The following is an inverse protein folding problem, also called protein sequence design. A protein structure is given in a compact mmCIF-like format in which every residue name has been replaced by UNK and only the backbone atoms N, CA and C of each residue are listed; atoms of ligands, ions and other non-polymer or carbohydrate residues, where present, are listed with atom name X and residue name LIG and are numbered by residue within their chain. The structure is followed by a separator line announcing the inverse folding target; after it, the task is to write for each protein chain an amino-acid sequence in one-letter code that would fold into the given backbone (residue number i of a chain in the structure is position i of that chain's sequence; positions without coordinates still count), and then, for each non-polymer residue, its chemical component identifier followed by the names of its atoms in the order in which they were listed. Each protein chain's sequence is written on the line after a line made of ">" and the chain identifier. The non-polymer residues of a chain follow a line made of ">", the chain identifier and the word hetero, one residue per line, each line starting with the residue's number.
data_IF_062865826099
#
_entry.id   IF_062865826099
#
_cell.length_a   1.000
_cell.length_b   1.000
_cell.length_c   1.000
_cell.angle_alpha   90.00
_cell.angle_beta   90.00
_cell.angle_gamma   90.00
#
_symmetry.space_group_name_H-M   'P 1'
#
loop_
_entity.id
_entity.type
_entity.pdbx_description
1 polymer ?
#
# COMPACT_ATOMS: atom_id res chain seq x y z
N UNK A 1 -72.67 52.99 -7.01
CA UNK A 1 -71.26 54.04 -7.01
C UNK A 1 -70.20 52.64 -6.97
N UNK A 2 -69.81 52.05 -8.29
CA UNK A 2 -68.22 51.10 -8.43
C UNK A 2 -68.84 49.63 -7.44
N UNK A 3 -68.98 49.21 -8.21
CA UNK A 3 -67.97 47.88 -9.55
C UNK A 3 -67.60 46.67 -8.68
N UNK A 4 -68.19 45.41 -8.77
CA UNK A 4 -67.54 44.68 -9.66
C UNK A 4 -66.47 43.84 -9.50
N UNK A 5 -66.08 42.55 -8.95
CA UNK A 5 -66.58 41.16 -9.59
C UNK A 5 -66.08 40.07 -9.15
N UNK A 6 -66.67 39.01 -9.23
CA UNK A 6 -66.55 37.45 -9.55
C UNK A 6 -65.17 37.06 -8.92
N UNK A 7 -64.88 35.82 -8.81
CA UNK A 7 -65.98 34.90 -8.95
C UNK A 7 -65.05 33.14 -8.99
N UNK A 8 -66.08 32.27 -8.52
CA UNK A 8 -65.59 31.06 -8.71
C UNK A 8 -64.74 30.19 -8.33
N UNK A 9 -65.62 28.69 -7.36
CA UNK A 9 -64.65 27.56 -6.75
C UNK A 9 -64.12 26.65 -8.20
N UNK A 10 -62.92 26.18 -7.49
CA UNK A 10 -62.26 24.77 -8.15
C UNK A 10 -62.29 23.72 -6.98
N UNK A 11 -62.53 22.74 -6.82
CA UNK A 11 -61.64 21.81 -6.09
C UNK A 11 -60.25 21.34 -6.24
N UNK A 12 -59.72 21.08 -5.00
CA UNK A 12 -58.20 20.43 -5.08
C UNK A 12 -58.41 19.20 -4.19
N UNK A 13 -58.58 17.94 -5.17
CA UNK A 13 -58.71 16.35 -4.59
C UNK A 13 -57.02 15.69 -4.04
N UNK A 14 -57.06 14.96 -2.97
CA UNK A 14 -56.59 14.61 -2.88
C UNK A 14 -56.06 13.62 -3.66
N UNK A 15 -54.79 13.40 -4.37
CA UNK A 15 -53.58 12.30 -4.14
C UNK A 15 -52.48 12.34 -3.45
N UNK A 16 -52.34 11.04 -2.85
CA UNK A 16 -51.36 10.84 -2.15
C UNK A 16 -50.30 10.08 -2.74
N UNK A 17 -49.23 10.93 -3.07
CA UNK A 17 -47.88 9.55 -3.73
C UNK A 17 -47.05 9.02 -2.97
N UNK A 18 -47.02 8.19 -2.42
CA UNK A 18 -45.98 7.65 -1.53
C UNK A 18 -44.72 7.57 -2.62
N UNK A 19 -43.57 8.16 -2.48
CA UNK A 19 -41.92 8.04 -2.82
C UNK A 19 -41.57 7.22 -1.92
N UNK A 20 -40.43 6.36 -2.96
CA UNK A 20 -39.51 4.94 -2.07
C UNK A 20 -38.85 5.87 -1.15
N UNK A 21 -38.33 5.03 -0.35
CA UNK A 21 -37.55 5.18 0.87
C UNK A 21 -36.08 5.39 0.57
N UNK A 22 -35.43 6.81 0.47
CA UNK A 22 -34.30 6.46 0.67
C UNK A 22 -32.97 5.91 1.23
N UNK A 23 -32.51 4.91 0.33
CA UNK A 23 -31.70 3.95 1.44
C UNK A 23 -30.10 4.27 1.20
N UNK A 24 -30.31 4.89 2.49
CA UNK A 24 -29.03 5.08 3.17
C UNK A 24 -27.63 3.86 2.63
N UNK A 25 -26.66 4.42 1.74
CA UNK A 25 -25.55 3.52 1.06
C UNK A 25 -24.58 3.95 2.36
N UNK A 26 -24.38 3.43 3.47
CA UNK A 26 -23.15 3.49 3.96
C UNK A 26 -22.00 2.52 3.21
N UNK A 27 -21.75 3.28 2.86
CA UNK A 27 -20.21 3.29 2.07
C UNK A 27 -19.07 3.13 2.82
N UNK A 28 -18.85 1.87 3.79
CA UNK A 28 -17.74 2.00 4.82
C UNK A 28 -16.40 1.48 3.46
N UNK A 29 -15.33 2.54 3.44
CA UNK A 29 -13.96 2.42 2.53
C UNK A 29 -12.91 2.78 3.92
N UNK A 30 -13.05 1.21 4.57
CA UNK A 30 -11.60 1.51 5.11
C UNK A 30 -10.21 1.44 4.53
N UNK A 31 -9.26 2.42 4.09
CA UNK A 31 -8.27 1.99 3.47
C UNK A 31 -7.24 1.29 4.55
N UNK A 32 -7.30 0.06 4.85
CA UNK A 32 -6.35 -0.32 5.18
C UNK A 32 -5.55 -1.12 4.33
N UNK A 33 -4.17 -1.09 4.23
CA UNK A 33 -3.22 -1.74 2.76
C UNK A 33 -3.22 -3.03 3.51
N UNK A 34 -3.65 -3.46 1.80
CA UNK A 34 -3.94 -4.68 1.84
C UNK A 34 -2.35 -5.39 1.94
N UNK A 35 -2.31 -6.04 3.15
CA UNK A 35 -1.45 -7.27 3.80
C UNK A 35 -1.41 -8.20 1.97
N UNK A 36 -0.28 -8.07 1.69
CA UNK A 36 -0.18 -9.12 0.52
C UNK A 36 -0.39 -10.81 0.93
N UNK A 37 -1.36 -10.73 2.12
CA UNK A 37 -1.54 -12.28 2.78
C UNK A 37 -3.00 -12.13 2.10
N UNK A 38 -3.28 -13.41 0.81
CA UNK A 38 -4.03 -13.83 0.40
C UNK A 38 -5.15 -14.08 1.53
N UNK A 39 -6.58 -13.49 1.54
CA UNK A 39 -7.69 -13.66 2.10
C UNK A 39 -8.05 -15.03 1.43
N UNK A 40 -7.64 -15.77 2.74
CA UNK A 40 -8.30 -17.13 2.61
C UNK A 40 -10.06 -16.90 3.43
N UNK A 41 -10.95 -16.28 2.88
CA UNK A 41 -12.08 -16.50 3.38
C UNK A 41 -12.89 -16.50 1.84
N UNK A 42 -13.21 -17.92 2.31
CA UNK A 42 -14.93 -17.94 2.63
C UNK A 42 -16.41 -17.19 2.50
N UNK A 43 -16.34 -17.07 1.04
CA UNK A 43 -17.98 -17.20 0.20
C UNK A 43 -17.68 -17.43 -1.01
N UNK A 44 -17.60 -18.69 -1.74
CA UNK A 44 -17.89 -19.57 -2.47
C UNK A 44 -17.41 -20.77 -3.03
N UNK A 45 -17.03 -21.84 -1.60
CA UNK A 45 -16.55 -23.04 -1.23
C UNK A 45 -17.36 -23.50 -1.07
N UNK A 46 -18.76 -23.47 -1.62
CA UNK A 46 -19.95 -24.75 -0.92
C UNK A 46 -19.27 -25.80 -1.90
N UNK A 47 -19.01 -26.27 -2.52
CA UNK A 47 -18.55 -27.29 -3.67
C UNK A 47 -17.01 -27.87 -3.56
N UNK A 48 -16.03 -27.30 -2.54
CA UNK A 48 -14.29 -27.87 -3.35
C UNK A 48 -14.13 -29.22 -2.38
N UNK A 49 -14.54 -29.40 -0.93
CA UNK A 49 -14.50 -30.35 -0.04
C UNK A 49 -14.62 -31.59 -0.98
N UNK A 50 -15.27 -31.77 -1.73
CA UNK A 50 -15.22 -33.55 -2.22
C UNK A 50 -14.86 -34.01 -3.91
N UNK A 51 -13.48 -32.96 -4.15
CA UNK A 51 -12.82 -33.47 -5.29
C UNK A 51 -11.92 -34.19 -5.04
N UNK A 52 -11.38 -35.24 -5.66
CA UNK A 52 -10.06 -36.27 -5.52
C UNK A 52 -9.08 -35.55 -5.88
N UNK A 53 -7.78 -36.10 -5.20
CA UNK A 53 -6.14 -35.11 -5.91
C UNK A 53 -6.43 -35.13 -7.30
N UNK A 54 -6.71 -36.40 -7.79
CA UNK A 54 -6.79 -36.50 -9.31
C UNK A 54 -7.53 -35.37 -10.12
N UNK A 55 -8.24 -35.09 -9.91
CA UNK A 55 -9.77 -34.53 -10.46
C UNK A 55 -8.78 -32.69 -10.20
N UNK A 56 -8.00 -32.84 -8.95
CA UNK A 56 -7.38 -31.22 -9.54
C UNK A 56 -6.22 -31.27 -10.46
N UNK A 57 -5.83 -32.13 -10.63
CA UNK A 57 -4.75 -32.36 -11.97
C UNK A 57 -5.45 -32.35 -13.28
N UNK A 58 -6.49 -32.71 -13.31
CA UNK A 58 -7.18 -32.31 -14.40
C UNK A 58 -7.34 -31.02 -15.61
N UNK A 59 -6.61 -31.19 -16.99
CA UNK A 59 -6.88 -30.21 -18.11
C UNK A 59 -7.55 -29.06 -17.71
N UNK A 60 -8.85 -30.17 -17.53
CA UNK A 60 -9.87 -29.03 -17.74
C UNK A 60 -10.03 -27.74 -16.39
N UNK A 61 -9.77 -28.56 -15.21
CA UNK A 61 -10.00 -27.91 -14.06
C UNK A 61 -8.88 -27.15 -13.99
N UNK A 62 -7.59 -27.19 -14.30
CA UNK A 62 -6.50 -25.85 -14.13
C UNK A 62 -7.03 -24.90 -15.60
N UNK A 63 -7.55 -25.07 -16.55
CA UNK A 63 -7.89 -24.37 -17.66
C UNK A 63 -9.22 -23.17 -16.95
N UNK A 64 -9.96 -23.81 -16.10
CA UNK A 64 -11.21 -23.31 -15.72
C UNK A 64 -10.92 -22.30 -14.49
N UNK A 65 -9.56 -22.64 -13.75
CA UNK A 65 -8.93 -21.83 -12.37
C UNK A 65 -8.27 -20.78 -13.51
N UNK A 66 -7.27 -20.64 -14.68
CA UNK A 66 -6.68 -19.68 -15.43
C UNK A 66 -7.75 -19.02 -15.71
N UNK A 67 -8.09 -19.28 -16.78
CA UNK A 67 -10.15 -18.19 -16.75
C UNK A 67 -10.56 -17.57 -15.64
N UNK A 68 -10.65 -18.02 -14.49
CA UNK A 68 -11.34 -17.46 -13.45
C UNK A 68 -10.63 -16.23 -12.53
N UNK A 69 -8.86 -16.54 -12.53
CA UNK A 69 -7.65 -15.69 -12.87
C UNK A 69 -8.27 -14.41 -13.35
N UNK A 70 -7.73 -14.90 -14.39
CA UNK A 70 -7.59 -14.15 -15.64
C UNK A 70 -8.76 -12.77 -15.77
N UNK A 71 -9.96 -13.18 -15.07
CA UNK A 71 -11.48 -12.39 -14.99
C UNK A 71 -11.21 -11.79 -13.75
N UNK A 72 -10.68 -12.19 -12.75
CA UNK A 72 -10.58 -11.32 -11.22
C UNK A 72 -9.71 -10.10 -11.71
N UNK A 73 -8.73 -10.91 -12.47
CA UNK A 73 -7.49 -9.62 -12.48
C UNK A 73 -7.82 -8.29 -13.69
N UNK A 74 -8.71 -8.49 -14.89
CA UNK A 74 -9.61 -7.93 -15.69
C UNK A 74 -10.55 -7.14 -14.35
N UNK A 75 -11.26 -7.82 -13.89
CA UNK A 75 -12.39 -7.03 -12.51
C UNK A 75 -11.82 -6.05 -12.19
N UNK A 76 -10.63 -6.40 -11.54
CA UNK A 76 -9.65 -5.56 -10.77
C UNK A 76 -8.81 -4.38 -11.22
N UNK A 77 -8.70 -4.38 -12.53
CA UNK A 77 -8.61 -3.01 -13.66
C UNK A 77 -9.64 -2.43 -13.46
N UNK A 78 -11.30 -3.01 -14.22
CA UNK A 78 -12.10 -2.20 -13.82
C UNK A 78 -12.53 -1.67 -12.43
N UNK A 79 -12.70 -2.48 -11.38
CA UNK A 79 -12.84 -1.50 -10.19
C UNK A 79 -11.89 -0.96 -9.88
N UNK A 80 -10.54 -0.63 -9.94
CA UNK A 80 -10.00 -0.12 -9.26
C UNK A 80 -9.91 1.02 -10.72
N UNK A 81 -10.49 1.65 -11.65
CA UNK A 81 -10.38 2.37 -12.54
C UNK A 81 -11.70 3.03 -12.46
N UNK A 82 -12.72 2.50 -12.05
CA UNK A 82 -14.04 3.22 -11.30
C UNK A 82 -13.71 4.10 -9.88
N UNK A 83 -12.85 3.63 -9.19
CA UNK A 83 -12.29 4.26 -7.93
C UNK A 83 -11.53 5.46 -8.16
N UNK A 84 -10.64 5.28 -9.23
CA UNK A 84 -9.89 6.32 -9.82
C UNK A 84 -10.35 7.64 -10.55
N UNK A 85 -11.56 7.39 -11.39
CA UNK A 85 -12.51 8.26 -11.98
C UNK A 85 -13.12 8.67 -10.77
N UNK A 86 -13.64 8.19 -9.79
CA UNK A 86 -14.05 8.78 -8.83
C UNK A 86 -13.18 9.99 -7.88
N UNK A 87 -11.81 9.68 -7.90
CA UNK A 87 -11.44 10.54 -7.29
C UNK A 87 -10.75 11.79 -8.23
N UNK A 88 -10.38 11.44 -9.62
CA UNK A 88 -10.51 12.58 -10.42
C UNK A 88 -11.78 13.50 -10.59
N UNK A 89 -12.61 12.92 -10.62
CA UNK A 89 -13.99 13.92 -10.46
C UNK A 89 -13.92 14.67 -9.01
N UNK A 90 -13.75 13.96 -7.46
CA UNK A 90 -13.52 14.71 -6.54
C UNK A 90 -12.19 15.81 -6.97
N UNK A 91 -11.07 16.00 -7.34
CA UNK A 91 -10.21 16.83 -7.60
C UNK A 91 -10.81 17.94 -8.72
N UNK A 92 -11.29 17.52 -10.12
CA UNK A 92 -11.44 18.17 -11.22
C UNK A 92 -12.64 19.13 -10.96
N UNK A 93 -14.00 18.61 -10.49
CA UNK A 93 -14.89 18.76 -10.32
C UNK A 93 -15.52 19.85 -8.74
N UNK A 94 -15.43 18.19 -7.77
CA UNK A 94 -16.29 18.70 -6.46
C UNK A 94 -14.76 20.02 -6.07
N UNK A 95 -13.73 19.67 -6.02
CA UNK A 95 -12.67 20.71 -5.82
C UNK A 95 -11.86 21.52 -5.57
N UNK A 96 -12.43 21.37 -7.50
CA UNK A 96 -12.59 22.74 -7.92
C UNK A 96 -13.70 24.11 -7.55
N UNK A 97 -14.71 23.15 -7.62
CA UNK A 97 -15.92 24.66 -7.04
C UNK A 97 -15.33 24.86 -6.05
N UNK A 98 -14.86 24.28 -4.88
CA UNK A 98 -14.67 24.64 -3.34
C UNK A 98 -13.16 25.56 -3.49
N UNK A 99 -12.38 25.55 -4.78
CA UNK A 99 -11.41 26.69 -4.67
C UNK A 99 -11.78 27.59 -5.97
N UNK A 100 -12.18 27.56 -7.03
CA UNK A 100 -12.85 29.16 -7.51
C UNK A 100 -13.10 29.98 -7.02
N UNK A 101 -14.32 30.23 -5.88
CA UNK A 101 -14.67 31.06 -5.03
C UNK A 101 -13.55 31.87 -4.07
N UNK A 102 -12.75 31.30 -4.18
CA UNK A 102 -11.70 31.65 -2.79
C UNK A 102 -10.17 31.79 -3.61
N UNK A 103 -9.79 31.58 -5.16
CA UNK A 103 -8.23 31.50 -5.55
C UNK A 103 -8.48 32.42 -6.77
N UNK A 104 -7.67 33.29 -7.36
CA UNK A 104 -7.74 33.81 -8.37
C UNK A 104 -7.46 33.13 -9.98
N UNK A 105 -7.72 32.84 -11.24
CA UNK A 105 -7.40 32.06 -12.25
C UNK A 105 -6.12 31.65 -12.08
N UNK A 106 -5.62 33.02 -12.16
CA UNK A 106 -3.51 32.51 -12.60
C UNK A 106 -3.09 31.69 -11.15
N UNK A 107 -3.77 31.63 -10.01
CA UNK A 107 -3.06 30.97 -8.92
C UNK A 107 -3.61 29.27 -9.11
N UNK A 108 -5.16 29.16 -9.51
CA UNK A 108 -6.28 28.39 -9.92
C UNK A 108 -5.19 26.92 -11.11
N UNK A 109 -5.16 28.05 -12.13
CA UNK A 109 -4.37 26.92 -13.28
C UNK A 109 -3.14 26.21 -12.96
N UNK A 110 -2.34 26.62 -12.58
CA UNK A 110 -1.05 26.05 -12.23
C UNK A 110 -1.39 24.35 -11.60
N UNK A 111 -2.64 25.15 -10.59
CA UNK A 111 -2.67 23.37 -9.62
C UNK A 111 -3.95 22.24 -10.45
N UNK A 112 -5.11 22.87 -11.43
CA UNK A 112 -5.75 22.00 -11.57
C UNK A 112 -5.70 21.80 -13.45
N UNK A 113 -4.68 22.52 -13.78
CA UNK A 113 -4.60 22.72 -15.34
C UNK A 113 -4.88 21.02 -16.38
N UNK A 114 -4.16 20.09 -15.78
CA UNK A 114 -3.68 18.61 -15.77
C UNK A 114 -4.65 17.67 -16.17
N UNK A 115 -5.75 17.59 -14.89
CA UNK A 115 -7.24 17.32 -14.38
C UNK A 115 -7.94 17.10 -15.36
N UNK A 116 -8.20 17.82 -16.30
CA UNK A 116 -9.28 17.39 -17.43
C UNK A 116 -9.22 16.74 -18.63
N UNK A 117 -7.91 16.93 -18.55
CA UNK A 117 -7.34 15.60 -19.62
C UNK A 117 -7.41 14.49 -19.14
N UNK A 118 -6.94 14.37 -18.32
CA UNK A 118 -6.45 13.29 -17.62
C UNK A 118 -8.27 12.87 -17.45
N UNK A 119 -9.22 12.78 -17.02
CA UNK A 119 -10.39 13.26 -16.48
C UNK A 119 -10.85 12.44 -18.14
N UNK A 120 -11.11 12.97 -18.79
CA UNK A 120 -11.67 13.00 -19.90
C UNK A 120 -10.89 11.29 -20.95
N UNK A 121 -9.74 11.49 -20.49
CA UNK A 121 -9.17 10.18 -21.48
C UNK A 121 -9.54 9.08 -20.42
N UNK A 122 -10.34 8.91 -18.90
CA UNK A 122 -10.23 7.64 -18.05
C UNK A 122 -11.68 7.51 -18.09
N UNK A 123 -12.36 8.02 -18.31
CA UNK A 123 -13.66 8.64 -18.75
C UNK A 123 -14.51 7.35 -19.41
N UNK A 124 -13.20 7.46 -20.74
CA UNK A 124 -13.62 6.47 -22.05
C UNK A 124 -13.12 5.41 -21.98
N UNK A 125 -11.76 5.04 -21.20
CA UNK A 125 -11.24 3.78 -20.54
C UNK A 125 -12.06 2.81 -19.23
N UNK A 126 -13.00 3.57 -18.83
CA UNK A 126 -13.78 2.64 -17.51
C UNK A 126 -14.48 2.10 -18.55
N UNK A 127 -15.50 2.93 -19.64
CA UNK A 127 -16.35 2.92 -20.31
C UNK A 127 -16.11 1.47 -20.13
N UNK A 128 -15.37 1.46 -21.59
CA UNK A 128 -14.70 0.48 -22.79
C UNK A 128 -14.30 -0.86 -21.47
N UNK A 129 -13.99 -0.45 -20.38
CA UNK A 129 -13.81 -1.77 -19.49
C UNK A 129 -14.75 -2.40 -18.89
N UNK A 130 -15.56 -1.67 -18.41
CA UNK A 130 -17.36 -1.77 -18.12
C UNK A 130 -17.85 -2.79 -19.06
N UNK A 131 -17.89 -1.95 -20.56
CA UNK A 131 -18.34 -3.07 -21.32
C UNK A 131 -18.00 -4.36 -21.66
N UNK A 132 -17.16 -4.43 -21.49
CA UNK A 132 -15.97 -6.16 -21.69
C UNK A 132 -16.04 -6.88 -20.51
N UNK A 133 -16.43 -5.97 -19.23
CA UNK A 133 -16.10 -7.08 -18.38
C UNK A 133 -18.05 -7.41 -18.06
N UNK A 134 -18.51 -6.78 -18.73
CA UNK A 134 -20.29 -7.43 -18.78
C UNK A 134 -20.17 -8.02 -19.62
N UNK A 135 -19.73 -8.03 -21.23
CA UNK A 135 -19.77 -9.32 -22.13
C UNK A 135 -18.44 -10.05 -21.99
N UNK A 136 -17.96 -9.96 -20.67
CA UNK A 136 -16.96 -11.23 -20.67
C UNK A 136 -17.19 -12.92 -21.09
N UNK A 137 -18.34 -13.41 -21.03
CA UNK A 137 -18.23 -14.63 -21.18
C UNK A 137 -18.52 -14.97 -22.80
N UNK A 138 -18.36 -13.79 -23.35
CA UNK A 138 -18.31 -14.20 -24.99
C UNK A 138 -16.88 -13.59 -25.24
N UNK A 139 -16.83 -12.52 -24.54
CA UNK A 139 -14.71 -12.52 -25.12
C UNK A 139 -14.18 -11.92 -24.05
N UNK A 140 -13.54 -12.77 -23.72
CA UNK A 140 -12.04 -12.75 -22.48
C UNK A 140 -10.94 -12.45 -23.05
N UNK A 141 -10.92 -11.20 -22.73
CA UNK A 141 -9.93 -10.39 -23.40
C UNK A 141 -9.92 -9.25 -22.97
N UNK A 142 -8.79 -8.05 -22.37
CA UNK A 142 -9.03 -7.00 -21.48
C UNK A 142 -8.26 -5.72 -22.34
N UNK A 143 -7.19 -6.54 -23.06
CA UNK A 143 -5.58 -5.55 -23.13
C UNK A 143 -5.45 -4.76 -24.21
N UNK A 144 -6.84 -4.75 -25.83
CA UNK A 144 -6.87 -4.35 -26.10
C UNK A 144 -7.79 -3.30 -26.32
N UNK A 145 -8.24 -2.67 -25.13
CA UNK A 145 -8.98 -1.93 -24.12
C UNK A 145 -8.07 -0.99 -23.86
N UNK A 146 -6.85 -1.44 -23.24
CA UNK A 146 -5.78 -0.82 -22.42
C UNK A 146 -4.69 -0.10 -23.56
N UNK A 147 -4.51 -0.97 -24.46
CA UNK A 147 -4.15 -0.68 -25.64
C UNK A 147 -4.41 0.71 -26.67
N UNK A 148 -5.28 1.14 -26.33
CA UNK A 148 -6.15 2.29 -27.36
C UNK A 148 -5.73 3.50 -26.16
N UNK A 149 -5.77 3.15 -24.92
CA UNK A 149 -5.46 4.66 -24.04
C UNK A 149 -3.76 4.77 -24.22
N UNK A 150 -2.80 3.72 -24.39
CA UNK A 150 -1.20 3.58 -24.22
C UNK A 150 -0.75 5.06 -25.35
N UNK A 151 -1.23 5.69 -26.33
CA UNK A 151 -1.16 6.40 -27.05
C UNK A 151 -0.74 8.08 -26.19
N UNK A 152 -2.25 8.09 -25.28
CA UNK A 152 -2.84 8.87 -24.57
C UNK A 152 -1.51 8.93 -22.78
N UNK A 153 -0.79 7.60 -22.78
CA UNK A 153 -0.23 7.49 -21.20
C UNK A 153 0.80 8.67 -21.13
N UNK A 154 1.01 9.50 -22.21
CA UNK A 154 2.20 10.83 -22.04
C UNK A 154 1.61 11.78 -21.55
N UNK A 155 0.21 12.21 -20.99
CA UNK A 155 -0.62 12.85 -20.70
C UNK A 155 -0.38 12.87 -18.98
N UNK A 156 0.01 11.02 -18.44
CA UNK A 156 0.03 11.49 -17.20
C UNK A 156 1.68 11.70 -17.17
N UNK A 157 2.45 11.43 -17.78
CA UNK A 157 4.13 11.67 -17.62
C UNK A 157 4.13 13.47 -17.00
N UNK A 158 3.14 14.23 -18.17
CA UNK A 158 2.89 15.63 -17.93
C UNK A 158 2.57 16.06 -16.65
N UNK A 159 1.71 15.26 -16.03
CA UNK A 159 1.18 15.12 -14.41
C UNK A 159 2.60 14.93 -13.57
N UNK A 160 2.78 13.85 -13.99
CA UNK A 160 4.09 13.22 -13.05
C UNK A 160 5.45 14.34 -12.57
N UNK A 161 5.61 14.89 -14.27
CA UNK A 161 6.57 15.79 -13.98
C UNK A 161 6.46 17.20 -13.14
N UNK A 162 5.02 17.61 -13.55
CA UNK A 162 4.69 18.87 -12.98
C UNK A 162 4.63 18.66 -11.62
N UNK A 163 4.04 17.27 -11.24
CA UNK A 163 3.51 17.07 -9.46
C UNK A 163 3.86 18.25 -8.58
N UNK A 164 5.23 18.23 -8.09
CA UNK A 164 6.37 18.83 -7.29
C UNK A 164 5.36 20.36 -7.69
N UNK A 165 5.86 21.12 -8.53
CA UNK A 165 5.15 22.24 -8.84
C UNK A 165 3.49 22.54 -8.59
N UNK A 166 2.72 21.45 -9.15
CA UNK A 166 1.51 21.69 -8.69
C UNK A 166 1.13 21.81 -7.14
N UNK A 167 1.99 20.56 -6.25
CA UNK A 167 1.75 20.82 -4.87
C UNK A 167 2.35 21.88 -3.94
N UNK A 168 3.23 22.61 -5.01
CA UNK A 168 4.31 23.79 -4.13
C UNK A 168 3.32 24.73 -4.33
N UNK A 169 2.83 24.89 -5.28
CA UNK A 169 1.67 25.67 -5.80
C UNK A 169 0.38 26.03 -4.82
N UNK A 170 -0.32 24.56 -4.98
CA UNK A 170 -1.20 24.15 -3.88
C UNK A 170 -0.84 24.57 -1.92
N UNK A 171 0.39 24.05 -1.81
CA UNK A 171 0.60 24.53 -0.42
C UNK A 171 0.48 25.98 -0.06
N UNK A 172 1.49 27.20 -1.13
CA UNK A 172 1.43 28.18 -1.13
C UNK A 172 0.24 29.18 -1.39
N UNK A 173 -0.69 28.55 -2.10
CA UNK A 173 -1.75 29.18 -2.43
C UNK A 173 -2.68 28.31 -0.30
N UNK A 174 -2.36 27.48 -0.09
CA UNK A 174 -2.97 27.36 1.54
C UNK A 174 -2.50 28.56 2.23
N UNK A 175 -1.09 28.72 2.68
CA UNK A 175 -0.33 29.86 3.12
C UNK A 175 -1.12 31.16 2.94
N UNK A 176 -1.07 31.73 1.55
CA UNK A 176 -1.23 32.97 1.07
C UNK A 176 -3.05 33.57 1.26
N UNK A 177 -3.81 32.33 1.25
CA UNK A 177 -5.46 32.92 1.11
C UNK A 177 -6.14 32.02 2.00
N UNK A 178 -5.96 32.62 3.47
CA UNK A 178 -6.70 32.12 4.40
C UNK A 178 -8.14 31.41 4.15
N UNK A 179 -8.97 31.98 3.58
CA UNK A 179 -10.45 31.83 3.27
C UNK A 179 -10.22 30.09 2.11
N UNK A 180 -9.34 30.39 1.36
CA UNK A 180 -9.03 28.96 0.88
C UNK A 180 -8.67 27.73 1.63
N UNK A 181 -7.54 27.93 2.28
CA UNK A 181 -7.39 27.40 3.55
C UNK A 181 -8.62 26.63 4.35
N UNK A 182 -9.70 27.72 4.67
CA UNK A 182 -10.65 27.32 5.33
C UNK A 182 -11.41 26.46 4.73
N UNK A 183 -11.97 26.88 3.73
CA UNK A 183 -12.39 25.91 2.50
C UNK A 183 -12.23 24.58 2.32
N UNK A 184 -10.70 24.61 1.95
CA UNK A 184 -10.18 22.82 2.24
C UNK A 184 -10.36 22.10 3.38
N UNK A 185 -10.32 22.77 4.43
CA UNK A 185 -10.20 22.04 5.88
C UNK A 185 -11.88 21.41 5.75
N UNK A 186 -12.86 22.50 5.63
CA UNK A 186 -14.14 21.83 5.37
C UNK A 186 -14.17 20.49 4.73
N UNK A 187 -13.72 21.12 3.52
CA UNK A 187 -14.12 20.07 2.16
C UNK A 187 -13.26 18.98 2.44
N UNK A 188 -12.08 18.56 3.60
CA UNK A 188 -11.59 17.02 3.48
C UNK A 188 -12.03 16.88 4.96
N UNK A 189 -13.34 17.59 5.57
CA UNK A 189 -13.84 17.09 6.62
C UNK A 189 -15.13 16.74 6.17
N UNK A 190 -15.64 16.55 4.88
CA UNK A 190 -16.46 16.35 4.55
C UNK A 190 -16.59 14.70 4.11
N UNK A 191 -18.12 13.95 4.25
CA UNK A 191 -17.80 12.09 3.91
C UNK A 191 -17.06 12.41 2.70
N UNK A 192 -17.00 13.40 1.52
CA UNK A 192 -16.63 12.93 0.28
C UNK A 192 -15.58 12.60 0.04
N UNK A 193 -14.81 13.20 1.31
CA UNK A 193 -12.65 13.03 1.35
C UNK A 193 -12.46 11.90 2.22
N UNK A 194 -13.43 11.45 2.99
CA UNK A 194 -13.15 9.96 3.32
C UNK A 194 -12.09 10.55 4.58
N UNK A 195 -11.93 10.99 5.24
CA UNK A 195 -10.61 11.58 6.14
C UNK A 195 -9.55 11.98 6.06
N UNK A 196 -9.48 11.74 4.15
CA UNK A 196 -8.20 11.73 3.46
C UNK A 196 -8.09 13.53 3.05
N UNK A 197 -6.52 13.69 3.04
CA UNK A 197 -6.46 15.24 2.39
C UNK A 197 -6.56 15.25 1.32
N UNK A 198 -7.11 16.45 0.18
CA UNK A 198 -6.64 17.16 -0.76
C UNK A 198 -5.39 16.85 -1.38
N UNK A 199 -3.90 16.61 -1.02
CA UNK A 199 -2.60 16.30 -1.23
C UNK A 199 -2.71 14.97 -1.26
N UNK A 200 -3.31 13.80 -0.32
CA UNK A 200 -3.75 12.32 -0.81
C UNK A 200 -4.13 12.33 -2.10
N UNK A 201 -5.01 12.74 -2.61
CA UNK A 201 -5.88 12.51 -3.81
C UNK A 201 -5.46 12.62 -5.22
N UNK A 202 -4.31 14.27 -4.97
CA UNK A 202 -3.63 14.70 -5.80
C UNK A 202 -2.28 13.92 -6.07
N UNK A 203 -1.66 12.86 -5.31
CA UNK A 203 -1.03 11.84 -5.81
C UNK A 203 -1.43 10.90 -6.33
N UNK A 204 -2.73 10.27 -6.32
CA UNK A 204 -3.50 9.16 -7.09
C UNK A 204 -2.67 8.98 -8.51
N UNK A 205 -3.18 10.09 -9.63
CA UNK A 205 -2.37 10.10 -10.72
C UNK A 205 -1.46 9.32 -11.24
N UNK A 206 -0.37 9.93 -9.98
CA UNK A 206 0.96 9.68 -9.70
C UNK A 206 1.43 8.20 -9.36
N UNK A 207 0.66 7.44 -8.69
CA UNK A 207 0.14 6.10 -8.59
C UNK A 207 -0.29 5.70 -9.59
N UNK A 208 -1.28 5.74 -10.27
CA UNK A 208 -2.37 4.89 -11.54
C UNK A 208 -1.04 4.66 -12.27
N UNK A 209 -0.41 5.32 -12.87
CA UNK A 209 0.88 4.67 -13.94
C UNK A 209 1.56 3.72 -13.79
N UNK A 210 1.90 3.31 -12.24
CA UNK A 210 2.56 1.84 -12.09
C UNK A 210 1.79 1.28 -11.73
N UNK A 211 0.19 1.21 -11.02
CA UNK A 211 -0.31 0.59 -11.04
C UNK A 211 -1.03 -0.67 -12.64
N UNK A 212 -0.77 -0.07 -12.91
CA UNK A 212 -0.99 -0.75 -14.65
C UNK A 212 -0.13 -1.60 -14.62
N UNK A 213 1.09 -0.92 -14.62
CA UNK A 213 2.67 -2.12 -15.06
C UNK A 213 1.91 -3.28 -14.18
N UNK A 214 2.23 -3.27 -12.87
CA UNK A 214 1.45 -4.20 -11.89
C UNK A 214 0.30 -5.44 -12.84
N UNK A 215 -0.52 -4.83 -12.53
CA UNK A 215 -1.60 -5.22 -13.03
C UNK A 215 -1.31 -6.14 -14.43
N UNK A 216 -1.07 -5.48 -15.78
CA UNK A 216 -0.66 -5.95 -16.83
C UNK A 216 0.10 -7.40 -16.48
N UNK A 217 1.23 -6.88 -15.83
CA UNK A 217 2.02 -8.18 -15.25
C UNK A 217 1.66 -9.53 -14.73
N UNK A 218 1.00 -9.14 -13.84
CA UNK A 218 0.26 -10.51 -13.22
C UNK A 218 -0.60 -10.74 -14.48
N UNK A 219 -1.39 -10.35 -15.24
CA UNK A 219 -2.36 -10.81 -16.05
C UNK A 219 -1.68 -11.54 -17.70
N UNK A 220 -0.88 -11.12 -17.58
CA UNK A 220 0.62 -11.61 -18.46
C UNK A 220 1.01 -12.83 -17.64
N UNK A 221 1.16 -13.40 -17.02
CA UNK A 221 1.93 -14.23 -15.81
C UNK A 221 0.57 -15.57 -16.29
N UNK A 222 -0.80 -15.23 -16.32
CA UNK A 222 -1.65 -16.20 -16.17
C UNK A 222 -2.13 -16.07 -17.71
N UNK A 223 -1.56 -15.59 -18.52
CA UNK A 223 -2.55 -15.57 -19.80
C UNK A 223 -1.39 -16.50 -20.91
N UNK A 224 -2.27 -17.54 -21.63
CA UNK A 224 -1.98 -18.35 -23.27
C UNK A 224 -0.83 -17.29 -23.77
N UNK A 225 0.42 -17.97 -24.08
CA UNK A 225 1.55 -17.52 -25.02
C UNK A 225 0.78 -17.65 -26.26
N UNK A 226 0.08 -17.98 -26.78
CA UNK A 226 -0.69 -18.00 -28.31
C UNK A 226 -2.14 -16.94 -28.79
N UNK A 227 -1.85 -16.40 -27.18
CA UNK A 227 -3.81 -15.87 -27.22
C UNK A 227 -3.28 -14.50 -27.79
N UNK A 228 -4.15 -13.88 -28.44
CA UNK A 228 -4.32 -12.53 -29.20
C UNK A 228 -3.82 -11.05 -27.65
N UNK A 229 -4.95 -11.58 -26.41
CA UNK A 229 -4.70 -11.06 -25.23
C UNK A 229 -2.96 -10.97 -25.25
N UNK A 230 -2.01 -11.64 -24.95
CA UNK A 230 -0.71 -12.25 -24.83
C UNK A 230 0.26 -10.95 -25.45
N UNK A 231 -0.15 -11.07 -26.87
CA UNK A 231 0.60 -10.13 -27.37
C UNK A 231 -0.09 -8.34 -26.69
N UNK A 232 -0.97 -8.37 -27.03
CA UNK A 232 -1.57 -6.76 -26.44
C UNK A 232 -0.75 -6.82 -25.32
N UNK A 233 -1.43 -7.29 -24.84
CA UNK A 233 -0.49 -7.42 -22.89
C UNK A 233 0.66 -7.02 -22.68
N UNK A 234 1.75 -7.98 -23.92
CA UNK A 234 2.78 -7.36 -23.68
C UNK A 234 3.44 -5.83 -24.50
N UNK A 235 2.67 -5.65 -25.11
CA UNK A 235 2.53 -4.47 -25.87
C UNK A 235 2.02 -2.83 -24.94
N UNK A 236 0.85 -3.50 -24.17
CA UNK A 236 0.38 -2.30 -23.37
C UNK A 236 1.52 -2.17 -21.74
N UNK A 237 1.93 -3.64 -21.73
CA UNK A 237 3.44 -3.54 -20.97
C UNK A 237 4.37 -2.65 -21.44
N UNK A 238 4.97 -3.07 -22.22
CA UNK A 238 6.67 -2.01 -22.88
C UNK A 238 6.17 -0.64 -22.91
N UNK A 239 4.90 -0.18 -22.85
CA UNK A 239 4.11 1.43 -23.37
C UNK A 239 4.41 2.01 -22.34
N UNK A 240 3.78 1.27 -20.87
CA UNK A 240 3.65 1.76 -19.68
C UNK A 240 4.76 1.61 -19.03
N UNK A 241 5.37 0.91 -19.29
CA UNK A 241 6.71 0.86 -18.99
C UNK A 241 7.52 2.11 -19.44
N UNK A 242 7.66 2.26 -20.44
CA UNK A 242 8.40 3.40 -21.27
C UNK A 242 8.21 4.80 -20.74
N UNK A 243 6.69 4.93 -20.76
CA UNK A 243 5.80 5.99 -20.08
C UNK A 243 6.44 6.05 -18.87
N UNK A 244 6.68 5.43 -17.86
CA UNK A 244 6.59 5.68 -16.45
C UNK A 244 8.39 5.98 -16.35
N UNK A 245 9.30 5.37 -17.26
CA UNK A 245 10.42 5.58 -17.72
C UNK A 245 11.00 6.78 -17.51
N UNK A 246 9.82 7.04 -18.71
CA UNK A 246 10.52 8.80 -19.43
C UNK A 246 9.42 9.81 -18.49
N UNK A 247 8.32 9.52 -17.68
CA UNK A 247 8.11 10.63 -16.60
C UNK A 247 8.97 10.48 -15.48
N UNK A 248 9.67 9.24 -14.64
CA UNK A 248 10.46 9.47 -13.92
C UNK A 248 11.93 10.23 -14.61
N UNK A 249 12.63 9.90 -15.39
CA UNK A 249 13.67 10.95 -16.11
C UNK A 249 13.85 12.57 -15.94
N UNK A 250 12.17 12.26 -16.40
CA UNK A 250 11.64 13.91 -16.64
C UNK A 250 11.71 14.64 -15.18
N UNK A 251 11.35 14.20 -14.56
CA UNK A 251 11.46 14.77 -13.01
C UNK A 251 12.90 15.48 -12.55
N UNK A 252 13.03 16.52 -12.66
CA UNK A 252 14.30 17.71 -12.83
C UNK A 252 14.91 17.70 -10.77
N UNK A 253 13.43 18.26 -10.10
CA UNK A 253 13.82 18.64 -8.49
C UNK A 253 13.14 17.40 -7.82
N UNK A 254 12.02 16.81 -8.02
CA UNK A 254 11.76 16.38 -6.84
C UNK A 254 12.83 14.76 -6.93
N UNK A 255 13.30 14.97 -6.10
CA UNK A 255 14.00 13.48 -5.76
C UNK A 255 13.32 12.81 -4.90
N UNK A 256 12.48 13.15 -4.04
CA UNK A 256 11.72 11.91 -2.90
C UNK A 256 11.15 11.01 -4.01
N UNK A 257 9.85 11.47 -4.99
CA UNK A 257 8.85 10.61 -5.81
C UNK A 257 9.65 10.50 -7.35
N UNK A 258 10.55 10.91 -7.36
CA UNK A 258 11.41 10.32 -8.90
C UNK A 258 12.07 8.50 -8.26
N UNK A 259 12.58 9.05 -6.65
CA UNK A 259 13.21 7.43 -5.81
C UNK A 259 12.45 6.73 -5.75
N UNK A 260 10.82 7.17 -5.22
CA UNK A 260 10.28 6.18 -5.03
C UNK A 260 9.24 5.54 -6.22
N UNK A 261 9.09 6.28 -7.71
CA UNK A 261 8.84 5.92 -8.89
C UNK A 261 9.58 4.50 -9.63
N UNK A 262 11.14 5.27 -8.88
CA UNK A 262 12.57 4.28 -9.35
C UNK A 262 12.22 2.69 -8.63
N UNK A 263 12.01 3.13 -7.32
CA UNK A 263 11.95 1.84 -6.59
C UNK A 263 10.80 1.17 -7.06
N UNK A 264 9.47 1.47 -7.05
CA UNK A 264 8.22 1.45 -7.75
C UNK A 264 8.11 0.42 -8.77
N UNK A 265 9.12 0.66 -9.74
CA UNK A 265 9.51 0.04 -10.95
C UNK A 265 9.81 -0.96 -11.31
N UNK A 266 11.33 -1.08 -10.06
CA UNK A 266 12.02 -2.19 -10.00
C UNK A 266 11.72 -3.50 -9.22
N UNK A 267 10.62 -3.40 -8.82
CA UNK A 267 9.62 -4.17 -7.82
C UNK A 267 8.76 -5.03 -8.45
N UNK A 268 8.09 -6.57 -7.81
CA UNK A 268 7.74 -7.01 -8.88
C UNK A 268 6.26 -7.54 -7.93
N UNK A 269 5.37 -7.98 -7.64
CA UNK A 269 4.46 -8.84 -6.62
C UNK A 269 3.64 -7.83 -5.65
N UNK A 270 2.69 -6.57 -6.68
CA UNK A 270 1.38 -6.08 -6.22
C UNK A 270 1.61 -4.92 -5.25
N UNK A 271 3.14 -4.90 -4.79
CA UNK A 271 3.37 -4.14 -3.31
C UNK A 271 3.21 -2.63 -3.82
N UNK A 272 2.25 -1.63 -3.44
CA UNK A 272 3.03 -0.59 -3.70
C UNK A 272 3.74 0.72 -2.53
N UNK A 273 4.47 0.75 -3.31
CA UNK A 273 5.63 1.40 -3.14
C UNK A 273 5.49 3.20 -2.56
N UNK A 274 4.63 3.85 -3.17
CA UNK A 274 4.37 5.29 -3.78
C UNK A 274 3.25 5.76 -2.39
N UNK A 275 3.15 5.71 -1.42
CA UNK A 275 2.15 6.56 -0.56
C UNK A 275 2.62 7.71 0.12
N UNK A 276 1.28 8.45 0.65
CA UNK A 276 1.25 9.47 1.47
C UNK A 276 2.13 9.70 2.47
N UNK A 277 2.79 10.89 2.67
CA UNK A 277 4.05 11.49 3.27
C UNK A 277 5.19 10.27 3.46
N UNK A 278 5.36 9.24 2.86
CA UNK A 278 6.64 8.30 2.40
C UNK A 278 7.67 9.35 2.30
N UNK A 279 8.62 9.44 2.51
CA UNK A 279 10.03 9.55 2.07
C UNK A 279 11.38 8.27 2.16
N UNK A 280 12.06 8.34 1.02
CA UNK A 280 13.14 7.45 0.67
C UNK A 280 14.13 8.20 1.93
N UNK A 281 14.74 7.20 3.13
CA UNK A 281 15.89 7.40 3.49
C UNK A 281 17.26 6.83 3.19
N UNK A 282 17.10 5.40 3.15
CA UNK A 282 18.63 4.80 2.72
C UNK A 282 18.22 2.95 1.93
N UNK A 283 19.26 2.84 1.31
CA UNK A 283 18.94 1.52 0.72
C UNK A 283 20.28 0.58 0.71
N UNK A 284 20.62 -0.13 0.44
CA UNK A 284 21.90 -0.56 0.53
C UNK A 284 21.66 -2.49 0.79
N UNK A 285 22.46 -3.00 0.68
CA UNK A 285 22.79 -4.77 0.54
C UNK A 285 23.58 -5.05 2.10
N UNK A 286 22.48 -5.69 2.81
CA UNK A 286 22.50 -6.34 3.94
C UNK A 286 22.77 -8.10 4.21
N UNK A 287 23.51 -8.49 5.28
CA UNK A 287 23.35 -9.88 5.24
C UNK A 287 22.55 -10.20 6.24
N UNK A 288 21.25 -10.42 5.57
CA UNK A 288 20.04 -10.75 6.60
C UNK A 288 20.05 -12.58 7.13
N UNK A 289 20.42 -12.60 8.83
CA UNK A 289 20.70 -14.41 8.86
C UNK A 289 18.92 -14.95 8.57
N UNK A 290 18.85 -15.89 8.22
CA UNK A 290 17.45 -16.56 7.99
C UNK A 290 18.03 -18.06 8.51
N UNK A 291 16.81 -18.17 9.43
CA UNK A 291 17.50 -19.54 10.40
C UNK A 291 18.50 -19.59 10.90
N UNK A 292 19.60 -20.43 10.35
CA UNK A 292 21.24 -20.91 10.04
C UNK A 292 21.83 -20.22 9.44
N UNK A 293 21.62 -19.53 8.15
CA UNK A 293 22.63 -18.99 7.37
C UNK A 293 22.38 -17.23 6.52
N UNK A 294 23.45 -16.80 6.79
CA UNK A 294 23.12 -15.41 6.27
C UNK A 294 22.94 -15.39 5.14
N UNK A 295 22.18 -14.36 4.40
CA UNK A 295 21.94 -14.35 3.15
C UNK A 295 21.57 -12.82 2.55
N UNK A 296 22.19 -12.37 1.45
CA UNK A 296 21.59 -11.44 1.07
C UNK A 296 20.47 -10.83 0.72
N UNK A 297 20.29 -9.56 1.44
CA UNK A 297 19.00 -8.63 0.76
C UNK A 297 19.42 -7.46 0.87
N UNK A 298 18.40 -6.79 -0.49
CA UNK A 298 18.31 -5.69 -0.43
C UNK A 298 17.43 -4.89 0.26
N UNK A 299 18.04 -3.85 1.43
CA UNK A 299 17.20 -3.48 2.59
C UNK A 299 16.55 -1.88 1.83
N UNK A 300 15.58 -1.18 2.05
CA UNK A 300 15.05 -0.37 1.90
C UNK A 300 14.42 1.25 2.91
N UNK A 301 14.99 2.13 3.69
CA UNK A 301 14.41 2.51 4.61
C UNK A 301 13.89 3.77 4.09
N UNK A 302 12.31 3.23 4.39
CA UNK A 302 11.92 5.22 4.52
C UNK A 302 11.69 5.40 6.19
N UNK A 303 10.88 6.83 6.07
CA UNK A 303 10.74 7.40 6.81
C UNK A 303 9.22 6.58 8.03
N UNK A 304 8.61 5.70 7.54
CA UNK A 304 7.47 5.01 8.02
C UNK A 304 7.82 3.60 8.33
N UNK A 305 8.72 2.58 7.69
CA UNK A 305 8.72 1.40 7.76
C UNK A 305 10.11 1.06 7.05
N UNK A 306 10.67 -0.21 7.11
CA UNK A 306 11.87 -0.63 6.79
C UNK A 306 11.55 -2.11 6.33
N UNK A 307 11.82 -1.73 4.58
CA UNK A 307 11.60 -2.93 3.57
C UNK A 307 12.70 -4.01 3.47
N UNK A 308 12.63 -4.94 2.88
CA UNK A 308 13.62 -5.84 2.60
C UNK A 308 13.18 -6.79 1.47
N UNK A 309 13.76 -6.53 0.47
CA UNK A 309 13.77 -7.98 -1.08
C UNK A 309 15.08 -8.36 -1.46
N UNK A 310 14.02 -9.56 -2.28
CA UNK A 310 15.49 -10.28 -2.92
C UNK A 310 15.49 -9.61 -4.32
N UNK A 311 16.80 -10.17 -4.31
CA UNK A 311 16.66 -9.83 -6.21
C UNK A 311 16.16 -10.65 -6.82
N UNK A 312 15.86 -10.86 -7.97
CA UNK A 312 15.76 -11.65 -8.96
C UNK A 312 16.37 -11.97 -9.80
N UNK A 313 15.77 -11.44 -11.36
CA UNK A 313 16.59 -11.05 -12.97
C UNK A 313 16.35 -9.66 -12.86
N UNK A 314 17.79 -9.17 -13.80
CA UNK A 314 17.93 -7.89 -14.85
C UNK A 314 17.47 -6.82 -13.69
N UNK A 315 17.69 -6.70 -12.37
CA UNK A 315 17.49 -5.76 -11.38
C UNK A 315 15.97 -5.27 -11.37
N UNK A 316 15.65 -6.46 -11.10
CA UNK A 316 14.49 -6.47 -10.75
C UNK A 316 13.93 -7.08 -9.14
N UNK A 317 13.58 -6.73 -8.16
CA UNK A 317 13.30 -7.16 -7.36
C UNK A 317 11.84 -7.58 -6.39
N UNK A 318 11.73 -8.68 -6.03
CA UNK A 318 10.50 -9.26 -4.58
C UNK A 318 10.19 -8.95 -3.66
N UNK A 319 9.77 -7.82 -3.16
CA UNK A 319 9.28 -7.62 -1.58
C UNK A 319 9.41 -8.74 -0.60
N UNK A 320 9.61 -9.20 0.10
CA UNK A 320 9.68 -9.98 1.40
C UNK A 320 8.90 -9.54 2.38
N UNK A 321 9.39 -7.94 2.94
CA UNK A 321 8.63 -7.65 3.78
C UNK A 321 8.35 -6.30 4.31
N UNK A 322 7.45 -6.01 4.23
CA UNK A 322 7.36 -4.15 4.76
C UNK A 322 7.29 -4.56 6.56
N UNK A 323 8.24 -3.77 7.06
CA UNK A 323 7.96 -3.29 8.64
C UNK A 323 7.97 -2.33 9.45
N UNK A 324 6.87 -1.81 9.94
CA UNK A 324 6.32 -0.84 10.28
C UNK A 324 7.77 -0.34 11.19
N UNK A 325 8.14 0.85 11.22
CA UNK A 325 8.81 1.50 12.14
C UNK A 325 8.27 1.70 13.87
N UNK A 326 7.30 1.72 13.72
CA UNK A 326 6.53 1.77 14.84
C UNK A 326 7.03 0.83 15.92
N UNK A 327 6.83 1.29 16.85
CA UNK A 327 7.69 0.11 17.91
C UNK A 327 8.92 -0.66 17.66
N UNK A 328 9.45 -0.81 16.39
CA UNK A 328 11.08 -0.76 16.19
C UNK A 328 12.00 -0.51 17.01
N UNK A 329 13.03 -1.50 17.16
CA UNK A 329 14.26 -1.62 18.22
C UNK A 329 15.27 -1.72 17.53
N UNK A 330 16.88 -1.23 17.41
CA UNK A 330 17.81 -1.45 16.85
C UNK A 330 18.66 -2.21 18.03
N UNK A 331 19.66 -2.95 18.18
CA UNK A 331 19.84 -3.92 19.22
C UNK A 331 21.61 -4.25 18.66
N UNK A 332 23.06 -3.89 19.54
CA UNK A 332 23.77 -4.00 19.13
C UNK A 332 24.75 -5.53 19.56
N UNK A 333 25.04 -6.70 19.17
CA UNK A 333 25.87 -7.43 19.87
C UNK A 333 26.58 -7.07 21.38
N UNK A 334 26.80 -7.72 22.27
CA UNK A 334 27.81 -7.59 23.08
C UNK A 334 29.11 -8.29 23.19
N UNK A 335 28.94 -9.22 22.22
CA UNK A 335 30.31 -9.85 22.04
C UNK A 335 30.92 -9.06 20.77
N UNK A 336 32.64 -8.95 21.23
CA UNK A 336 33.88 -7.86 19.81
C UNK A 336 34.13 -8.56 19.05
N UNK A 337 33.69 -9.80 18.54
CA UNK A 337 33.37 -11.01 17.38
C UNK A 337 32.87 -10.66 16.38
N UNK A 338 31.23 -9.74 16.74
CA UNK A 338 30.41 -9.20 15.96
C UNK A 338 30.17 -8.02 15.46
N UNK A 339 31.35 -7.53 14.97
CA UNK A 339 31.42 -5.60 14.82
C UNK A 339 30.35 -5.38 13.52
N UNK A 340 30.37 -6.34 12.88
CA UNK A 340 29.68 -5.98 11.47
C UNK A 340 28.03 -6.40 11.74
N UNK A 341 27.19 -7.23 13.11
CA UNK A 341 26.31 -6.91 13.22
C UNK A 341 25.55 -5.90 13.94
N UNK A 342 24.17 -6.41 13.38
CA UNK A 342 23.19 -5.64 14.50
C UNK A 342 21.69 -6.12 14.42
N UNK A 343 20.94 -6.35 15.13
CA UNK A 343 19.56 -6.98 15.22
C UNK A 343 18.56 -5.82 14.63
N UNK A 344 17.41 -6.04 13.95
CA UNK A 344 16.28 -5.04 14.03
C UNK A 344 15.30 -5.85 14.73
N UNK A 345 14.74 -5.34 15.22
CA UNK A 345 13.73 -5.79 16.53
C UNK A 345 12.18 -4.92 16.08
N UNK A 346 10.98 -6.07 15.27
CA UNK A 346 9.73 -4.93 15.45
C UNK A 346 8.64 -5.93 15.71
N UNK A 347 7.41 -5.21 15.89
CA UNK A 347 6.19 -6.37 15.74
C UNK A 347 6.03 -7.74 15.42
N UNK A 348 6.43 -7.63 13.98
CA UNK A 348 5.94 -8.59 13.27
C UNK A 348 7.03 -9.65 13.10
N UNK A 349 8.28 -9.09 12.73
CA UNK A 349 9.42 -9.85 12.53
C UNK A 349 10.86 -8.87 13.06
N UNK A 350 11.95 -9.59 13.90
CA UNK A 350 13.19 -9.62 13.91
C UNK A 350 14.32 -10.43 13.63
N UNK A 351 15.32 -9.84 13.31
CA UNK A 351 16.34 -10.75 12.71
C UNK A 351 18.03 -10.00 12.91
N UNK A 352 18.72 -10.46 12.79
CA UNK A 352 20.17 -10.03 12.93
C UNK A 352 20.25 -10.08 11.15
N UNK A 353 21.25 -8.78 11.27
CA UNK A 353 21.70 -8.13 9.94
C UNK A 353 23.37 -8.58 10.04
N UNK A 354 23.84 -8.33 9.46
CA UNK A 354 25.26 -8.39 9.28
C UNK A 354 25.76 -7.39 7.99
N UNK A 355 26.55 -6.24 8.11
CA UNK A 355 27.07 -5.69 6.95
C UNK A 355 28.67 -5.66 6.43
N UNK A 356 28.61 -5.64 5.57
CA UNK A 356 29.91 -5.67 4.94
C UNK A 356 31.48 -5.00 5.75
N UNK A 357 31.23 -3.93 6.67
CA UNK A 357 31.75 -3.63 7.30
C UNK A 357 31.34 -2.67 8.49
N UNK A 358 32.53 -2.57 9.83
CA UNK A 358 31.68 -1.72 11.13
C UNK A 358 31.19 -0.79 10.66
N UNK A 359 31.66 0.33 10.22
CA UNK A 359 31.56 1.78 9.21
C UNK A 359 29.96 1.71 8.52
N UNK A 360 29.88 0.85 7.85
CA UNK A 360 28.12 0.57 6.98
C UNK A 360 27.22 -0.08 8.08
N UNK A 361 27.22 -0.59 9.41
CA UNK A 361 26.59 -1.28 10.38
C UNK A 361 26.59 0.32 11.24
N UNK A 362 27.64 0.74 11.62
CA UNK A 362 27.19 2.48 12.25
C UNK A 362 26.07 3.51 11.56
N UNK A 363 26.54 3.28 10.09
CA UNK A 363 25.70 4.49 9.39
C UNK A 363 24.53 3.50 8.99
N UNK A 364 23.77 2.07 9.05
CA UNK A 364 22.83 1.90 8.84
C UNK A 364 22.00 1.61 10.48
N UNK A 365 22.66 1.82 11.77
CA UNK A 365 22.23 1.66 12.83
C UNK A 365 21.61 3.47 13.22
N UNK A 366 22.70 4.13 12.75
CA UNK A 366 22.60 5.77 12.78
C UNK A 366 21.40 6.18 12.14
N UNK A 367 20.96 5.80 11.01
CA UNK A 367 20.07 6.09 9.64
C UNK A 367 18.22 5.55 10.60
N UNK A 368 18.28 4.17 10.94
CA UNK A 368 17.32 3.36 11.54
C UNK A 368 16.97 4.32 12.84
N UNK A 369 18.18 4.28 13.73
CA UNK A 369 17.67 4.74 14.77
C UNK A 369 17.13 6.46 14.80
N UNK A 370 17.63 7.11 13.79
CA UNK A 370 16.65 8.51 13.20
C UNK A 370 15.54 8.77 13.10
N UNK A 371 15.52 7.62 11.81
CA UNK A 371 13.85 7.13 11.06
C UNK A 371 12.84 6.66 12.11
N UNK A 372 13.69 6.05 13.29
CA UNK A 372 12.59 5.77 14.20
C UNK A 372 12.00 6.59 15.30
N UNK A 373 13.09 7.43 15.56
CA UNK A 373 12.61 8.68 16.67
C UNK A 373 12.38 9.45 16.04
N UNK A 374 12.16 9.55 15.00
CA UNK A 374 10.99 10.85 13.69
C UNK A 374 9.86 10.47 13.86
N UNK A 375 9.67 9.55 13.46
CA UNK A 375 8.35 8.82 13.18
C UNK A 375 7.39 8.41 14.62
N UNK A 376 8.35 8.34 15.72
CA UNK A 376 7.83 7.82 16.80
C UNK A 376 7.33 9.57 17.44
N UNK A 377 7.44 10.48 16.87
CA UNK A 377 7.58 12.00 17.58
C UNK A 377 6.40 12.30 16.41
N UNK A 378 7.03 12.30 15.22
CA UNK A 378 5.68 12.53 14.44
C UNK A 378 3.98 12.01 14.85
N UNK A 379 3.88 10.66 15.42
CA UNK A 379 3.11 9.75 15.94
C UNK A 379 2.67 10.47 16.80
N UNK A 380 3.49 10.76 17.99
CA UNK A 380 2.83 11.67 19.44
C UNK A 380 2.27 13.03 19.23
N UNK A 381 2.73 13.44 18.17
CA UNK A 381 2.02 15.31 17.90
C UNK A 381 0.88 14.66 17.21
N UNK A 382 0.57 13.86 16.64
CA UNK A 382 -0.70 13.75 15.54
C UNK A 382 -1.78 12.91 16.96
N UNK A 383 -1.32 12.13 18.23
CA UNK A 383 -1.82 11.90 19.15
C UNK A 383 -2.45 13.15 19.58
N UNK A 384 -1.96 14.03 20.61
CA UNK A 384 -2.09 14.93 21.27
C UNK A 384 -2.93 16.04 20.58
N UNK A 385 -2.67 16.29 18.82
CA UNK A 385 -3.69 17.19 18.22
C UNK A 385 -4.75 16.60 18.22
N UNK A 386 -5.02 15.21 18.27
CA UNK A 386 -6.60 14.83 18.05
C UNK A 386 -7.74 14.49 18.97
N UNK A 387 -7.15 14.90 20.67
CA UNK A 387 -7.62 14.61 21.63
C UNK A 387 -8.26 15.95 22.49
N UNK A 388 -9.48 16.33 22.33
CA UNK A 388 -10.25 17.23 22.64
C UNK A 388 -11.01 16.37 23.95
N UNK A 389 -10.27 15.72 24.85
CA UNK A 389 -10.87 15.19 25.54
C UNK A 389 -9.91 15.14 26.84
N UNK A 390 -9.93 15.48 28.14
CA UNK A 390 -9.10 15.58 29.48
C UNK A 390 -9.31 14.23 30.06
N UNK A 391 -8.31 13.48 29.63
CA UNK A 391 -8.21 12.74 30.54
C UNK A 391 -6.37 12.04 30.58
N UNK A 392 -5.66 12.59 32.02
CA UNK A 392 -5.18 13.07 31.70
C UNK A 392 -4.44 11.74 32.71
N UNK A 393 -5.06 10.42 32.51
CA UNK A 393 -4.18 9.56 33.54
C UNK A 393 -3.25 8.39 32.41
N UNK A 394 -3.12 8.38 31.40
CA UNK A 394 -2.79 7.92 30.55
C UNK A 394 -1.45 8.30 29.66
N UNK A 395 -0.46 9.00 29.94
CA UNK A 395 0.70 9.14 29.55
C UNK A 395 2.08 8.06 30.33
N UNK A 396 2.65 7.58 29.48
CA UNK A 396 3.83 6.40 30.09
C UNK A 396 4.90 7.29 29.49
N UNK A 397 5.24 8.13 30.62
CA UNK A 397 6.63 8.60 31.19
C UNK A 397 7.92 7.11 31.39
N UNK A 398 7.19 6.06 30.51
CA UNK A 398 8.39 5.08 30.60
C UNK A 398 8.67 4.62 29.35
N UNK A 399 9.09 5.60 28.46
CA UNK A 399 9.39 4.24 27.10
C UNK A 399 10.36 4.25 26.89
N UNK A 400 11.47 3.88 27.76
CA UNK A 400 12.15 2.94 27.68
C UNK A 400 11.70 1.51 28.68
N UNK A 401 10.88 1.26 28.15
CA UNK A 401 10.04 -0.17 28.62
C UNK A 401 10.50 -1.53 27.69
N UNK A 402 11.35 -1.87 28.49
CA UNK A 402 11.42 -3.46 28.61
C UNK A 402 10.41 -3.99 27.96
N UNK A 403 10.37 -4.61 27.09
CA UNK A 403 8.97 -5.14 26.09
C UNK A 403 8.63 -6.20 26.93
N UNK A 404 7.46 -6.35 27.26
CA UNK A 404 6.74 -7.48 27.98
C UNK A 404 6.64 -8.91 27.01
N UNK A 405 7.80 -9.86 27.58
CA UNK A 405 7.72 -11.19 26.91
C UNK A 405 6.31 -11.39 25.69
N UNK A 406 6.58 -11.69 24.39
CA UNK A 406 5.37 -12.10 23.81
C UNK A 406 4.43 -10.60 23.19
N UNK A 407 5.10 -9.97 23.47
CA UNK A 407 3.90 -8.13 22.52
C UNK A 407 5.21 -8.26 21.46
N UNK A 408 6.21 -8.40 21.14
CA UNK A 408 6.54 -8.68 19.92
C UNK A 408 7.56 -10.07 19.32
N UNK A 409 7.73 -10.04 17.91
CA UNK A 409 8.56 -11.00 17.63
C UNK A 409 10.14 -11.22 18.10
N UNK A 410 10.81 -12.63 18.63
CA UNK A 410 11.68 -12.32 19.56
C UNK A 410 12.96 -12.32 18.28
N UNK A 411 14.22 -11.71 18.42
CA UNK A 411 15.80 -12.21 17.63
C UNK A 411 15.98 -13.79 17.86
N UNK A 412 16.20 -15.01 16.85
CA UNK A 412 16.37 -16.14 16.90
C UNK A 412 17.82 -16.04 17.16
N UNK A 413 18.51 -16.64 17.76
CA UNK A 413 20.02 -16.83 18.01
C UNK A 413 20.58 -17.69 17.03
N UNK A 414 21.34 -17.73 15.85
CA UNK A 414 21.90 -18.49 15.22
C UNK A 414 22.23 -19.94 16.04
N UNK A 415 21.59 -20.99 15.49
CA UNK A 415 22.12 -22.69 16.00
C UNK A 415 23.61 -22.36 15.97
N UNK A 416 24.26 -22.00 15.05
CA UNK A 416 25.34 -22.63 15.00
C UNK A 416 26.54 -21.65 16.66
N UNK A 417 25.62 -20.62 17.05
CA UNK A 417 26.69 -20.07 18.27
C UNK A 417 25.82 -20.54 19.22
N UNK A 418 25.32 -21.64 19.61
CA UNK A 418 24.93 -22.20 20.92
C UNK A 418 24.73 -23.80 20.66
N UNK A 419 25.67 -24.50 21.74
CA UNK A 419 26.04 -25.53 21.85
C UNK A 419 25.37 -26.12 22.54
N UNK A 420 24.71 -25.71 23.85
CA UNK A 420 23.93 -26.29 24.48
C UNK A 420 22.67 -25.68 24.87
N UNK A 421 22.06 -26.32 25.42
CA UNK A 421 20.14 -25.88 25.38
C UNK A 421 20.56 -24.72 26.81
N UNK A 422 20.08 -23.14 26.29
CA UNK A 422 20.19 -22.05 27.32
C UNK A 422 19.35 -22.14 28.22
N UNK A 423 18.83 -23.38 28.79
CA UNK A 423 17.79 -23.28 30.22
C UNK A 423 18.47 -24.76 31.35
N UNK A 424 18.51 -25.61 30.38
CA UNK A 424 19.18 -26.92 31.60
C UNK A 424 20.85 -26.92 31.26
N UNK A 425 21.47 -26.41 30.13
CA UNK A 425 23.09 -26.32 29.94
C UNK A 425 23.16 -27.65 29.24
N UNK A 426 22.56 -28.50 29.07
CA UNK A 426 22.86 -29.96 27.99
C UNK A 426 23.35 -29.42 26.54
N UNK A 427 23.91 -30.53 26.46
CA UNK A 427 25.01 -30.14 25.16
C UNK A 427 23.87 -30.40 24.05
N UNK A 428 23.86 -30.00 22.57
CA UNK A 428 22.68 -30.18 21.68
C UNK A 428 23.71 -31.79 21.12
N UNK A 429 22.79 -32.55 20.56
CA UNK A 429 23.57 -33.58 19.50
C UNK A 429 22.49 -34.00 18.96
N UNK A 430 22.94 -35.06 17.65
CA UNK A 430 21.84 -35.35 16.85
C UNK A 430 20.28 -35.97 17.10
N UNK A 431 20.23 -36.42 18.29
CA UNK A 431 19.40 -36.74 19.17
C UNK A 431 18.84 -36.10 20.27
N UNK A 432 19.12 -34.64 20.45
CA UNK A 432 19.42 -33.67 21.44
C UNK A 432 19.05 -32.38 20.55
N UNK A 433 17.53 -32.07 19.94
CA UNK A 433 17.70 -30.88 19.19
C UNK A 433 17.33 -29.94 19.66
N UNK A 434 17.77 -28.99 18.58
CA UNK A 434 17.88 -27.67 19.03
C UNK A 434 16.29 -26.97 18.99
N UNK A 435 15.60 -26.25 19.60
CA UNK A 435 14.18 -25.77 19.44
C UNK A 435 14.85 -23.81 19.54
N UNK A 436 13.66 -23.16 19.06
CA UNK A 436 13.70 -21.96 19.31
C UNK A 436 12.73 -21.60 20.26
N UNK A 437 12.60 -20.65 21.61
CA UNK A 437 11.46 -20.30 22.00
C UNK A 437 10.84 -18.90 20.89
N UNK A 438 9.49 -19.04 20.63
CA UNK A 438 8.55 -18.31 19.76
C UNK A 438 8.39 -16.85 20.79
N UNK A 439 8.61 -16.85 22.31
CA UNK A 439 8.86 -15.84 22.84
C UNK A 439 9.81 -14.91 23.19
N UNK A 440 10.80 -15.65 23.58
CA UNK A 440 12.58 -15.07 23.44
C UNK A 440 13.54 -15.04 22.89
N UNK A 441 13.29 -16.01 21.87
CA UNK A 441 14.08 -16.11 20.41
C UNK A 441 15.33 -17.25 21.44
N UNK A 442 15.91 -17.87 22.28
CA UNK A 442 16.58 -18.63 23.13
C UNK A 442 17.01 -19.92 21.79
N UNK A 443 17.55 -20.55 22.30
CA UNK A 443 17.72 -21.77 21.86
C UNK A 443 17.80 -22.99 23.35
N UNK A 444 16.72 -23.79 22.98
CA UNK A 444 16.31 -24.57 24.05
C UNK A 444 15.91 -26.25 23.08
N UNK A 445 16.31 -27.23 24.38
CA UNK A 445 15.65 -28.66 24.22
C UNK A 445 14.52 -28.87 24.40
N UNK A 446 13.85 -29.75 23.50
CA UNK A 446 12.35 -30.04 23.50
C UNK A 446 11.66 -30.48 24.96
N UNK A 447 12.54 -31.10 25.93
CA UNK A 447 12.09 -30.91 27.29
C UNK A 447 12.00 -29.56 28.21
N UNK A 448 12.86 -28.84 27.33
CA UNK A 448 12.84 -26.98 28.16
C UNK A 448 11.51 -26.52 27.24
N UNK A 449 10.92 -26.74 26.17
CA UNK A 449 10.30 -26.10 25.52
C UNK A 449 8.17 -26.79 25.46
N UNK A 450 8.42 -27.16 26.50
CA UNK A 450 7.14 -28.37 26.56
C UNK A 450 5.92 -27.14 26.57
N UNK A 451 6.14 -26.41 27.60
CA UNK A 451 4.88 -25.35 27.58
C UNK A 451 5.06 -24.48 26.82
N UNK A 452 3.85 -24.18 26.17
CA UNK A 452 3.00 -23.21 25.07
C UNK A 452 2.24 -21.80 25.88
N UNK A 453 2.22 -20.79 25.29
CA UNK A 453 2.00 -20.03 25.88
C UNK A 453 1.24 -18.79 24.58
N UNK A 454 0.04 -18.21 24.83
CA UNK A 454 -0.59 -17.28 23.26
C UNK A 454 0.36 -16.28 23.67
N UNK A 455 0.77 -16.21 22.22
CA UNK A 455 1.88 -14.72 21.67
C UNK A 455 0.95 -13.79 21.47
N UNK A 456 1.17 -12.53 22.00
CA UNK A 456 0.25 -11.18 21.35
C UNK A 456 0.33 -10.99 19.82
N UNK A 457 1.95 -11.02 19.62
CA UNK A 457 2.36 -10.92 18.46
C UNK A 457 2.13 -11.72 17.53
N UNK A 458 1.44 -12.85 17.46
CA UNK A 458 1.20 -13.71 16.92
C UNK A 458 -0.43 -14.36 16.84
N UNK A 459 -1.30 -12.73 17.19
CA UNK A 459 -2.44 -12.84 17.10
C UNK A 459 -2.85 -14.11 18.02
N UNK A 460 -2.74 -13.74 19.57
CA UNK A 460 -2.81 -14.58 20.66
C UNK A 460 -3.02 -16.56 20.14
N UNK A 461 -2.42 -16.54 19.02
CA UNK A 461 -1.70 -17.94 19.01
C UNK A 461 -1.23 -18.79 19.87
N UNK A 462 -1.20 -20.14 20.56
CA UNK A 462 -0.16 -20.55 21.08
C UNK A 462 0.96 -20.99 20.41
N UNK A 463 2.03 -20.76 20.69
CA UNK A 463 3.52 -21.31 20.13
C UNK A 463 4.20 -22.07 20.82
#
# INVERSE_FOLDING_TARGET
>A
MTNTSSGSDSNSADTSTTGPPIQSIHRVHSYSSIDSQTPIDSSSDGDDYSLSSANRQSPEYQRRRQQQKLYYIARELYSSEEVFIDVLHLLNDDFRSVAEPHLPDDVLQPILKLLPQLLQINEQLVTDLKDRIDDWPNHQRISDVLVKICPFLKQYSLYIRDFEHITTAYDEALRRYPSFAAAVREFECSPRCQKLSVRHFMLKPVQRLPQYRLLLHDYLEHLPVESDDYVDTQSALKIVSQVAEHANNSMKSNENISKLLSIQNSIIGGTEVIKPGRVFIKEGELMKLSRKIMQDRWFILFNDCLMYLTAVQNGVFRVNHELSLTGMRVSLPKQQDFQNEFAVISHTRSFSLAARSPKEREEWVSELNKAIKENTTKRISFAKSGSLCSDETLLPTSALSTMELGTCAPVWIPDARVTMCQLCTEEFSVTYRRHHCRCCGKVVCSACSQNKAPLPYLKNQTA
#
